data_IF_668015507514
#
_entry.id   IF_668015507514
#
_cell.length_a   1.000
_cell.length_b   1.000
_cell.length_c   1.000
_cell.angle_alpha   90.00
_cell.angle_beta   90.00
_cell.angle_gamma   90.00
#
_symmetry.space_group_name_H-M   'P 1'
#
loop_
_entity.id
_entity.type
_entity.pdbx_description
1 polymer ?
#
# COMPACT_ATOMS: atom_id res chain seq x y z
N UNK A 1 -30.44 25.67 -40.30
CA UNK A 1 -29.39 26.47 -39.68
C UNK A 1 -29.46 26.57 -38.28
N UNK A 2 -30.21 26.52 -37.39
CA UNK A 2 -30.48 27.14 -35.96
C UNK A 2 -30.49 26.09 -35.17
N UNK A 3 -30.36 24.41 -35.69
CA UNK A 3 -30.40 23.16 -35.25
C UNK A 3 -28.99 23.00 -34.68
N UNK A 4 -28.28 23.25 -36.19
CA UNK A 4 -27.26 22.86 -35.92
C UNK A 4 -26.29 23.24 -34.72
N UNK A 5 -26.40 25.03 -34.74
CA UNK A 5 -25.38 25.89 -33.65
C UNK A 5 -25.95 25.46 -32.08
N UNK A 6 -27.32 24.68 -31.72
CA UNK A 6 -27.80 24.14 -30.95
C UNK A 6 -27.00 22.99 -30.29
N UNK A 7 -26.75 21.77 -31.36
CA UNK A 7 -26.05 20.83 -31.33
C UNK A 7 -24.23 21.17 -30.58
N UNK A 8 -23.71 21.85 -31.24
CA UNK A 8 -22.63 22.61 -31.25
C UNK A 8 -22.29 23.73 -29.95
N UNK A 9 -23.31 24.11 -29.44
CA UNK A 9 -22.97 25.04 -28.34
C UNK A 9 -23.44 23.92 -26.77
N UNK A 10 -24.49 22.60 -27.11
CA UNK A 10 -24.17 21.52 -26.36
C UNK A 10 -23.15 20.31 -26.08
N UNK A 11 -22.32 20.50 -26.97
CA UNK A 11 -21.36 19.88 -26.80
C UNK A 11 -20.08 20.62 -26.44
N UNK A 12 -19.90 22.17 -26.52
CA UNK A 12 -19.49 22.77 -25.70
C UNK A 12 -19.26 23.36 -23.92
N UNK A 13 -20.55 22.23 -23.61
CA UNK A 13 -21.06 22.48 -22.31
C UNK A 13 -20.55 20.87 -21.58
N UNK A 14 -20.01 20.28 -22.77
CA UNK A 14 -19.40 18.93 -21.74
C UNK A 14 -18.61 19.45 -20.81
N UNK A 15 -19.06 19.37 -19.04
CA UNK A 15 -17.91 19.35 -17.94
C UNK A 15 -16.69 18.74 -18.84
N UNK A 16 -15.48 19.70 -19.03
CA UNK A 16 -14.10 18.98 -18.50
C UNK A 16 -14.22 18.64 -18.21
N UNK A 17 -14.13 17.14 -18.12
CA UNK A 17 -13.71 15.98 -17.34
C UNK A 17 -12.19 16.11 -16.63
N UNK A 18 -12.01 17.19 -15.65
CA UNK A 18 -10.69 17.55 -15.27
C UNK A 18 -9.89 16.27 -14.81
N UNK A 19 -8.84 16.18 -15.76
CA UNK A 19 -7.95 14.78 -15.58
C UNK A 19 -7.64 14.86 -14.18
N UNK A 20 -7.97 13.60 -13.28
CA UNK A 20 -8.00 13.92 -11.76
C UNK A 20 -6.05 14.07 -11.93
N UNK A 21 -6.11 15.07 -10.96
CA UNK A 21 -4.58 15.41 -10.86
C UNK A 21 -4.16 14.23 -9.75
N UNK A 22 -2.90 13.72 -10.80
CA UNK A 22 -2.28 12.25 -10.29
C UNK A 22 -2.40 11.84 -8.99
N UNK A 23 -1.73 12.86 -8.36
CA UNK A 23 -2.13 13.09 -6.30
C UNK A 23 -3.08 13.87 -6.18
N UNK A 24 -4.27 13.81 -6.01
CA UNK A 24 -5.54 14.10 -5.73
C UNK A 24 -5.72 13.47 -4.55
N UNK A 25 -6.05 13.70 -3.46
CA UNK A 25 -6.00 12.94 -2.22
C UNK A 25 -7.67 13.44 -1.60
N UNK A 26 -8.28 11.96 -0.94
CA UNK A 26 -9.67 12.37 -1.17
C UNK A 26 -10.41 12.43 0.35
N UNK A 27 -11.71 12.96 0.67
CA UNK A 27 -12.14 12.66 2.05
C UNK A 27 -12.93 11.74 2.32
N UNK A 28 -12.85 11.16 3.18
CA UNK A 28 -13.75 10.07 4.03
C UNK A 28 -15.17 9.63 3.35
N UNK A 29 -15.59 10.81 2.96
CA UNK A 29 -17.46 10.44 2.03
C UNK A 29 -17.11 10.59 0.61
N UNK A 30 -15.87 10.72 0.02
CA UNK A 30 -15.67 10.11 -1.61
C UNK A 30 -15.17 9.19 -2.12
N UNK A 31 -14.45 8.33 -0.92
CA UNK A 31 -13.97 7.24 -1.12
C UNK A 31 -14.69 6.09 -1.42
N UNK A 32 -14.75 4.78 -2.13
CA UNK A 32 -15.58 4.04 -2.36
C UNK A 32 -15.59 3.17 -0.55
N UNK A 33 -16.55 2.41 -0.34
CA UNK A 33 -17.02 1.84 1.03
C UNK A 33 -16.02 0.42 1.63
N UNK A 34 -15.55 0.05 0.19
CA UNK A 34 -14.08 -0.92 0.96
C UNK A 34 -13.07 0.02 1.73
N UNK A 35 -12.95 0.92 1.38
CA UNK A 35 -11.62 1.93 1.97
C UNK A 35 -11.98 3.01 3.10
N UNK A 36 -13.25 2.90 3.57
CA UNK A 36 -14.31 3.24 4.66
C UNK A 36 -13.87 2.35 6.11
N UNK A 37 -12.50 2.23 6.14
CA UNK A 37 -12.70 1.66 7.14
C UNK A 37 -12.43 1.91 8.71
N UNK A 38 -12.39 3.33 8.61
CA UNK A 38 -12.27 4.22 9.96
C UNK A 38 -12.42 5.62 10.18
N UNK A 39 -13.76 5.99 10.21
CA UNK A 39 -14.53 7.04 10.07
C UNK A 39 -14.02 8.61 11.13
N UNK A 40 -13.23 8.15 11.71
CA UNK A 40 -11.66 9.35 12.18
C UNK A 40 -11.33 9.82 11.15
N UNK A 41 -10.50 8.94 10.07
CA UNK A 41 -9.68 9.39 9.65
C UNK A 41 -10.51 10.24 8.33
N UNK A 42 -10.95 11.81 8.43
CA UNK A 42 -11.41 12.44 7.55
C UNK A 42 -11.05 12.47 6.42
N UNK A 43 -9.90 12.84 5.62
CA UNK A 43 -9.03 13.23 4.67
C UNK A 43 -7.48 12.52 4.27
N UNK A 44 -6.78 12.82 3.26
CA UNK A 44 -5.52 12.12 2.83
C UNK A 44 -5.76 10.85 2.18
N UNK A 45 -6.89 10.03 1.71
CA UNK A 45 -6.98 8.82 1.26
C UNK A 45 -6.51 8.99 -0.06
N UNK A 46 -6.06 7.57 -0.88
CA UNK A 46 -5.91 7.42 -2.15
C UNK A 46 -6.72 6.54 -2.35
N UNK A 47 -7.05 6.86 -4.03
CA UNK A 47 -8.11 5.92 -4.77
C UNK A 47 -7.90 6.06 -5.93
N UNK A 48 -7.96 4.77 -6.82
CA UNK A 48 -8.13 4.87 -7.63
C UNK A 48 -6.41 5.02 -8.57
N UNK A 49 -5.92 4.81 -7.85
CA UNK A 49 -4.14 5.28 -8.51
C UNK A 49 -3.69 3.41 -9.20
N UNK A 50 -2.53 3.81 -10.09
CA UNK A 50 -2.21 2.78 -11.17
C UNK A 50 -1.02 2.39 -9.90
N UNK A 51 -0.06 1.34 -10.56
CA UNK A 51 1.31 0.41 -9.54
C UNK A 51 2.36 1.71 -9.58
N UNK A 52 2.17 2.35 -10.73
CA UNK A 52 3.24 3.77 -10.32
C UNK A 52 3.14 5.11 -9.40
N UNK A 53 1.61 4.75 -9.77
CA UNK A 53 1.34 6.18 -8.56
C UNK A 53 1.26 5.85 -7.46
N UNK A 54 0.96 4.22 -6.84
CA UNK A 54 1.33 3.89 -5.63
C UNK A 54 2.70 4.33 -5.12
N UNK A 55 3.65 3.34 -5.90
CA UNK A 55 4.89 3.46 -6.11
C UNK A 55 5.61 5.24 -5.22
N UNK A 56 4.75 5.55 -5.96
CA UNK A 56 5.28 7.64 -5.88
C UNK A 56 4.42 7.60 -4.47
N UNK A 57 3.48 7.41 -4.55
CA UNK A 57 3.35 7.89 -3.41
C UNK A 57 3.52 7.27 -1.70
N UNK A 58 4.88 6.51 -2.08
CA UNK A 58 5.67 6.85 -0.44
C UNK A 58 6.33 8.27 -0.84
N UNK A 59 6.50 8.84 -1.10
CA UNK A 59 7.22 10.18 -1.38
C UNK A 59 6.05 11.18 -0.36
N UNK A 60 4.97 10.92 -0.40
CA UNK A 60 4.01 12.10 -0.48
C UNK A 60 3.39 11.55 0.93
N UNK A 61 2.31 12.44 1.76
CA UNK A 61 1.76 12.24 2.77
C UNK A 61 0.58 12.11 2.82
N UNK A 62 0.19 10.78 3.18
CA UNK A 62 -1.22 10.42 2.67
C UNK A 62 -2.07 9.64 4.10
N UNK A 63 -2.93 8.73 3.65
CA UNK A 63 -3.72 8.19 5.04
C UNK A 63 -2.91 6.81 5.57
N UNK A 64 -2.41 6.20 4.57
CA UNK A 64 -1.57 4.79 4.48
C UNK A 64 -0.08 5.07 4.78
N UNK A 65 0.41 6.19 4.86
CA UNK A 65 1.77 6.96 5.39
C UNK A 65 2.54 5.48 6.33
N UNK A 66 1.45 5.84 7.35
CA UNK A 66 2.65 5.54 8.56
C UNK A 66 2.74 4.08 8.57
N UNK A 67 1.46 3.42 7.68
CA UNK A 67 1.23 1.65 8.01
C UNK A 67 2.50 1.57 6.90
N UNK A 68 2.37 1.99 5.74
CA UNK A 68 3.66 1.61 4.79
C UNK A 68 4.73 1.69 5.10
N UNK A 69 5.09 2.92 5.95
CA UNK A 69 6.62 3.43 6.42
C UNK A 69 6.88 2.19 7.60
N UNK A 70 6.28 2.02 8.34
CA UNK A 70 6.51 1.51 9.69
C UNK A 70 6.75 -0.30 9.09
N UNK A 71 5.87 -0.71 8.59
CA UNK A 71 6.32 -2.01 7.64
C UNK A 71 7.48 -2.42 7.20
N UNK A 72 7.60 -1.46 6.02
CA UNK A 72 8.83 -1.50 5.37
C UNK A 72 9.66 -0.93 5.83
N UNK A 73 9.98 -0.35 6.78
CA UNK A 73 11.33 0.01 7.86
C UNK A 73 11.54 -1.62 8.19
N UNK A 74 10.61 -1.96 9.24
CA UNK A 74 10.73 -3.21 9.76
C UNK A 74 10.88 -4.30 8.86
N UNK A 75 10.58 -4.22 7.61
CA UNK A 75 10.77 -5.15 6.72
C UNK A 75 12.56 -5.14 6.45
N UNK A 76 12.89 -3.91 6.13
CA UNK A 76 14.44 -3.35 5.88
C UNK A 76 15.48 -4.51 7.69
N UNK A 77 14.85 -3.79 8.33
CA UNK A 77 15.51 -4.37 9.68
C UNK A 77 15.75 -6.04 10.18
N UNK A 78 14.37 -6.58 9.65
CA UNK A 78 14.39 -8.28 9.54
C UNK A 78 15.16 -8.73 8.47
N UNK A 79 15.30 -8.40 6.89
CA UNK A 79 16.06 -8.57 6.38
C UNK A 79 17.42 -8.47 6.73
N UNK A 80 18.14 -7.39 7.54
CA UNK A 80 19.58 -7.39 7.72
C UNK A 80 19.53 -7.93 8.96
N UNK A 81 18.87 -8.83 9.81
CA UNK A 81 18.53 -9.77 10.66
C UNK A 81 18.97 -10.75 10.26
N UNK A 82 18.11 -11.24 9.41
CA UNK A 82 18.51 -12.44 8.76
C UNK A 82 19.41 -12.62 8.13
N UNK A 83 20.43 -11.50 7.31
CA UNK A 83 21.41 -11.90 6.30
C UNK A 83 22.86 -11.70 7.44
N UNK A 84 22.59 -10.77 8.65
CA UNK A 84 23.39 -10.66 9.68
C UNK A 84 23.60 -12.34 10.56
N UNK A 85 22.96 -13.14 10.27
CA UNK A 85 22.79 -14.17 11.37
C UNK A 85 22.98 -15.62 10.60
N UNK A 86 23.10 -15.82 9.36
CA UNK A 86 23.52 -16.34 8.04
C UNK A 86 24.65 -16.06 7.69
N UNK A 87 25.61 -14.59 7.45
CA UNK A 87 26.73 -14.73 7.11
C UNK A 87 27.82 -14.31 8.09
N UNK A 88 27.30 -14.10 9.52
CA UNK A 88 28.66 -13.67 10.57
C UNK A 88 27.65 -14.54 11.55
N UNK A 89 27.23 -15.13 11.71
CA UNK A 89 26.39 -16.44 12.19
C UNK A 89 26.56 -15.86 13.94
N UNK A 90 25.90 -14.67 13.97
CA UNK A 90 26.04 -13.87 15.56
C UNK A 90 25.18 -14.20 16.30
N UNK A 91 24.19 -15.26 15.83
CA UNK A 91 23.05 -16.04 16.60
C UNK A 91 23.45 -17.33 17.12
N UNK A 92 24.43 -17.84 16.66
CA UNK A 92 25.19 -19.16 17.02
C UNK A 92 26.00 -18.91 18.64
N UNK A 93 26.57 -18.00 18.71
CA UNK A 93 27.24 -17.81 20.59
C UNK A 93 25.77 -18.22 21.51
N UNK A 94 24.78 -17.71 21.23
CA UNK A 94 23.41 -17.61 22.17
C UNK A 94 22.41 -18.81 21.72
N UNK A 95 23.01 -19.61 21.08
CA UNK A 95 22.01 -20.86 20.88
C UNK A 95 22.33 -22.18 21.54
N UNK A 96 21.55 -23.29 21.80
CA UNK A 96 21.57 -24.25 22.58
C UNK A 96 22.24 -25.74 21.40
N UNK A 97 21.47 -25.09 20.47
CA UNK A 97 21.28 -26.33 19.14
C UNK A 97 21.29 -25.39 17.95
N UNK A 98 21.49 -26.64 16.92
CA UNK A 98 21.63 -26.30 15.26
C UNK A 98 20.10 -26.34 14.87
N UNK A 99 19.22 -27.27 15.76
CA UNK A 99 17.71 -26.70 15.75
C UNK A 99 17.30 -25.69 15.79
N UNK A 100 17.68 -24.75 16.76
CA UNK A 100 17.15 -23.60 17.59
C UNK A 100 18.08 -22.15 16.30
N UNK A 101 19.13 -22.93 15.69
CA UNK A 101 19.00 -21.77 14.76
C UNK A 101 18.45 -22.02 13.24
N UNK A 102 17.94 -22.72 12.96
CA UNK A 102 16.76 -22.95 11.65
C UNK A 102 15.52 -22.66 12.26
N UNK A 103 15.31 -22.90 13.35
CA UNK A 103 14.14 -22.13 14.04
C UNK A 103 14.27 -20.74 14.00
N UNK A 104 15.34 -20.30 14.14
CA UNK A 104 15.23 -18.63 14.15
C UNK A 104 15.54 -17.97 12.87
N UNK A 105 15.80 -18.89 12.03
CA UNK A 105 15.80 -18.47 10.41
C UNK A 105 14.60 -18.49 10.02
N UNK A 106 13.72 -19.49 10.33
CA UNK A 106 12.45 -19.80 9.68
C UNK A 106 11.42 -18.57 10.30
N UNK A 107 11.58 -18.37 11.42
CA UNK A 107 11.06 -17.26 12.32
C UNK A 107 10.86 -15.49 11.52
N UNK A 108 12.78 -15.63 11.45
CA UNK A 108 12.83 -14.41 11.12
C UNK A 108 12.08 -14.14 9.43
N UNK A 109 12.28 -15.09 8.63
CA UNK A 109 11.60 -15.47 7.26
C UNK A 109 9.93 -14.90 7.32
N UNK A 110 9.28 -15.50 8.30
CA UNK A 110 7.96 -15.95 8.24
C UNK A 110 7.86 -14.04 8.72
N UNK A 111 8.85 -13.30 9.65
CA UNK A 111 8.01 -11.99 9.87
C UNK A 111 8.62 -11.18 8.72
N UNK A 112 9.61 -11.24 8.08
CA UNK A 112 9.76 -10.67 6.94
C UNK A 112 8.76 -10.57 5.78
N UNK A 113 8.16 -12.12 5.74
CA UNK A 113 6.94 -12.35 4.37
C UNK A 113 5.69 -11.30 5.11
N UNK A 114 5.51 -11.83 6.01
CA UNK A 114 4.32 -11.12 6.63
C UNK A 114 4.20 -9.06 7.04
N UNK A 115 5.65 -9.01 7.26
CA UNK A 115 5.49 -7.19 6.99
C UNK A 115 5.89 -7.21 5.66
N UNK A 116 6.30 -7.79 4.68
CA UNK A 116 6.19 -7.66 3.06
C UNK A 116 5.04 -7.35 2.68
N UNK A 117 3.65 -8.70 3.44
CA UNK A 117 2.44 -8.49 2.77
C UNK A 117 1.62 -7.63 3.33
N UNK A 118 1.67 -6.79 4.62
CA UNK A 118 1.30 -5.80 4.81
C UNK A 118 1.64 -3.93 4.14
N UNK A 119 2.99 -4.41 3.76
CA UNK A 119 3.74 -3.52 2.98
C UNK A 119 2.69 -3.49 1.80
N UNK A 120 2.67 -4.43 0.77
CA UNK A 120 1.73 -4.39 -0.45
C UNK A 120 0.20 -4.02 -0.48
N UNK A 121 -0.54 -4.68 1.02
CA UNK A 121 -1.86 -4.29 1.09
C UNK A 121 -1.78 -2.48 0.95
N UNK A 122 -1.05 -2.16 2.07
CA UNK A 122 -1.46 -0.76 2.56
C UNK A 122 -0.45 0.04 1.45
N UNK A 123 -0.29 -0.33 0.39
CA UNK A 123 0.73 0.23 -1.31
C UNK A 123 -0.38 0.23 -2.13
N UNK A 124 -1.15 -0.65 -2.26
CA UNK A 124 -1.61 -1.39 -3.47
C UNK A 124 -3.35 -1.24 -3.41
N UNK A 125 -3.78 -1.55 -2.17
CA UNK A 125 -5.26 -1.53 -1.67
C UNK A 125 -5.53 -0.50 -2.04
N UNK A 126 -5.72 0.81 -2.44
CA UNK A 126 -6.63 1.77 -3.33
C UNK A 126 -6.43 1.57 -4.51
N UNK A 127 -5.92 0.69 -5.34
CA UNK A 127 -5.54 0.55 -6.63
C UNK A 127 -7.56 0.17 -7.48
N UNK A 128 -7.73 -1.45 -6.73
CA UNK A 128 -9.35 -1.63 -6.82
C UNK A 128 -9.93 -2.41 -5.61
N UNK A 129 -11.20 -2.62 -5.72
CA UNK A 129 -11.78 -3.32 -4.85
C UNK A 129 -11.19 -4.62 -4.80
N UNK A 130 -10.82 -5.40 -5.69
CA UNK A 130 -10.77 -6.51 -6.03
C UNK A 130 -9.14 -6.72 -5.74
N UNK A 131 -8.22 -5.98 -6.09
CA UNK A 131 -6.76 -5.48 -5.26
C UNK A 131 -6.66 -5.65 -4.07
N UNK A 132 -7.82 -4.35 -3.72
CA UNK A 132 -8.04 -4.53 -2.12
C UNK A 132 -7.81 -5.97 -0.94
N UNK A 133 -9.00 -6.57 -1.90
CA UNK A 133 -9.16 -8.20 -1.41
C UNK A 133 -8.25 -8.93 -1.49
N UNK A 134 -7.45 -9.43 -2.92
CA UNK A 134 -6.33 -9.97 -2.44
C UNK A 134 -5.40 -9.85 -1.85
N UNK A 135 -4.90 -8.41 -1.82
CA UNK A 135 -3.56 -8.49 -1.06
C UNK A 135 -4.37 -8.22 0.59
N UNK A 136 -5.41 -7.89 0.95
CA UNK A 136 -5.70 -7.90 2.53
C UNK A 136 -5.75 -9.93 2.85
N UNK A 137 -6.35 -10.76 1.93
CA UNK A 137 -5.95 -12.05 2.33
C UNK A 137 -4.78 -12.48 1.66
N UNK A 138 -3.82 -11.86 1.16
CA UNK A 138 -2.55 -12.47 1.63
C UNK A 138 -1.85 -11.46 2.66
N UNK A 139 -2.27 -10.26 3.14
CA UNK A 139 -1.86 -9.61 4.63
C UNK A 139 -2.20 -10.98 5.69
N UNK A 140 -3.11 -11.08 5.62
CA UNK A 140 -3.85 -11.72 6.73
C UNK A 140 -3.67 -13.67 6.72
N UNK A 141 -3.01 -14.03 5.77
CA UNK A 141 -2.30 -15.06 5.77
C UNK A 141 -0.91 -15.34 6.75
#
# INVERSE_FOLDING_TARGET
MRRNRIHEEADKLSPQKNKPNRFQLYSFEMIPEYLQSNPYIRTGYRHGLNVKECLFSLLYLNNESVNIWSHLIGTGLFIYFFFRDIYAGHALPYLSSTSDYYFVLFYTFSVITCMLCSTLFHLFGCISSQAFADFLKLDLC
#
